data_IF_969886987599
#
_entry.id   IF_969886987599
#
_cell.length_a   1.000
_cell.length_b   1.000
_cell.length_c   1.000
_cell.angle_alpha   90.00
_cell.angle_beta   90.00
_cell.angle_gamma   90.00
#
_symmetry.space_group_name_H-M   'P 1'
#
loop_
_entity.id
_entity.type
_entity.pdbx_description
1 polymer ?
#
# COMPACT_ATOMS: atom_id res chain seq x y z
N UNK A 1 -21.05 5.60 0.59
CA UNK A 1 -20.62 4.84 2.27
C UNK A 1 -18.93 5.48 2.33
N UNK A 2 -18.63 6.03 3.48
CA UNK A 2 -17.43 6.64 3.86
C UNK A 2 -16.75 5.00 4.39
N UNK A 3 -15.28 4.96 4.05
CA UNK A 3 -14.54 3.86 3.87
C UNK A 3 -14.12 3.81 5.47
N UNK A 4 -14.63 4.79 6.04
CA UNK A 4 -14.69 4.75 7.56
C UNK A 4 -15.52 3.40 8.39
N UNK A 5 -16.61 3.24 7.80
CA UNK A 5 -17.64 2.96 8.43
C UNK A 5 -18.17 1.46 8.06
N UNK A 6 -16.99 0.83 6.61
CA UNK A 6 -17.14 0.07 6.06
C UNK A 6 -16.55 -1.22 6.89
N UNK A 7 -17.07 -2.40 7.12
CA UNK A 7 -16.19 -3.41 8.09
C UNK A 7 -14.82 -4.02 7.31
N UNK A 8 -14.82 -4.12 6.00
CA UNK A 8 -13.97 -4.48 5.23
C UNK A 8 -13.08 -3.58 4.80
N UNK A 9 -12.21 -2.27 5.94
CA UNK A 9 -11.66 -1.52 5.95
C UNK A 9 -11.17 -1.29 6.99
N UNK A 10 -9.94 -1.22 7.34
CA UNK A 10 -9.05 -0.52 8.51
C UNK A 10 -8.00 0.49 8.67
N UNK A 11 -8.01 1.56 9.64
CA UNK A 11 -6.98 2.18 9.29
C UNK A 11 -5.64 1.94 10.35
N UNK A 12 -4.73 2.93 9.29
CA UNK A 12 -2.94 2.24 9.19
C UNK A 12 -2.52 3.91 9.91
N UNK A 13 -1.71 3.82 11.02
CA UNK A 13 -1.12 4.94 11.00
C UNK A 13 0.16 5.00 11.33
N UNK A 14 1.07 6.02 10.38
CA UNK A 14 2.69 5.78 10.89
C UNK A 14 3.15 7.41 10.54
N UNK A 15 4.43 7.06 10.79
CA UNK A 15 5.55 8.55 10.52
C UNK A 15 6.27 7.98 9.35
N UNK A 16 6.43 8.66 8.70
CA UNK A 16 7.19 8.77 6.98
C UNK A 16 8.21 9.45 7.09
N UNK A 17 9.22 10.13 6.56
CA UNK A 17 10.19 11.06 6.01
C UNK A 17 9.41 12.09 4.82
N UNK A 18 9.49 13.59 5.42
CA UNK A 18 8.84 14.22 5.03
C UNK A 18 8.73 14.00 3.19
N UNK A 19 9.86 14.03 2.44
CA UNK A 19 10.03 13.71 1.13
C UNK A 19 9.25 12.77 0.68
N UNK A 20 9.42 11.36 1.78
CA UNK A 20 7.92 10.36 0.80
C UNK A 20 6.74 11.06 1.47
N UNK A 21 6.25 11.40 1.74
CA UNK A 21 4.80 12.05 2.13
C UNK A 21 4.62 12.76 1.06
N UNK A 22 5.29 13.75 0.28
CA UNK A 22 5.59 14.88 -0.62
C UNK A 22 5.37 14.24 -1.98
N UNK A 23 6.33 12.75 -2.00
CA UNK A 23 5.72 12.22 -3.31
C UNK A 23 5.09 11.44 -2.82
N UNK A 24 4.23 10.45 -2.13
CA UNK A 24 3.00 9.96 -1.88
C UNK A 24 2.12 11.05 -2.49
N UNK A 25 1.96 12.56 -2.25
CA UNK A 25 0.60 13.09 -2.39
C UNK A 25 0.84 13.89 -3.43
N UNK A 26 1.87 13.89 -3.96
CA UNK A 26 1.89 14.00 -5.45
C UNK A 26 1.86 13.34 -6.36
N UNK A 27 2.29 11.72 -6.05
CA UNK A 27 1.39 10.49 -6.66
C UNK A 27 -0.46 10.59 -6.88
N UNK A 28 -0.84 10.76 -5.76
CA UNK A 28 -2.19 10.72 -5.43
C UNK A 28 -2.81 11.58 -6.51
N UNK A 29 -2.13 12.87 -6.22
CA UNK A 29 -2.28 13.88 -7.42
C UNK A 29 -2.68 14.01 -9.00
N UNK A 30 -1.17 13.18 -9.22
CA UNK A 30 -1.33 13.08 -10.80
C UNK A 30 -2.09 11.78 -11.40
N UNK A 31 -2.30 11.19 -10.47
CA UNK A 31 -3.43 10.32 -10.92
C UNK A 31 -5.12 10.52 -10.49
N UNK A 32 -5.31 11.42 -9.85
CA UNK A 32 -6.41 12.14 -9.83
C UNK A 32 -7.34 11.04 -8.58
N UNK A 33 -6.54 10.78 -7.57
CA UNK A 33 -7.25 9.62 -6.53
C UNK A 33 -6.81 10.11 -5.13
N UNK A 34 -7.94 9.52 -4.29
CA UNK A 34 -7.53 9.83 -2.94
C UNK A 34 -6.13 8.93 -1.86
N UNK A 35 -6.13 9.98 -0.70
CA UNK A 35 -4.46 9.36 -0.53
C UNK A 35 -5.10 7.63 0.26
N UNK A 36 -6.41 7.03 0.48
CA UNK A 36 -6.60 5.70 0.79
C UNK A 36 -6.75 4.80 -0.24
N UNK A 37 -6.72 5.73 -1.78
CA UNK A 37 -6.38 4.83 -2.77
C UNK A 37 -5.14 4.55 -3.00
N UNK A 38 -4.43 5.53 -3.40
CA UNK A 38 -2.90 5.64 -3.73
C UNK A 38 -2.50 4.69 -2.56
N UNK A 39 -2.97 4.48 -0.97
CA UNK A 39 -2.37 3.43 0.12
C UNK A 39 -2.46 2.07 -0.39
N UNK A 40 -3.60 1.97 -1.06
CA UNK A 40 -4.16 0.38 -1.43
C UNK A 40 -3.65 0.52 -2.34
N UNK A 41 -3.05 0.66 -3.59
CA UNK A 41 -2.00 0.41 -4.70
C UNK A 41 -0.83 0.36 -4.32
N UNK A 42 -0.50 1.17 -3.17
CA UNK A 42 1.18 1.10 -3.38
C UNK A 42 1.57 -0.33 -2.18
N UNK A 43 0.43 -0.71 -1.13
CA UNK A 43 0.47 -1.51 -0.26
C UNK A 43 0.45 -2.66 -1.40
N UNK A 44 -0.55 -3.20 -2.32
CA UNK A 44 -0.97 -3.83 -3.10
C UNK A 44 0.15 -4.14 -3.84
N UNK A 45 0.87 -3.20 -4.65
CA UNK A 45 1.76 -3.52 -5.45
C UNK A 45 3.26 -3.85 -4.37
N UNK A 46 3.41 -3.45 -3.34
CA UNK A 46 3.97 -3.79 -2.63
C UNK A 46 4.12 -5.49 -2.44
N UNK A 47 3.22 -5.95 -1.91
CA UNK A 47 2.66 -7.35 -1.67
C UNK A 47 2.80 -7.60 -2.69
N UNK A 48 2.65 -8.06 -4.09
CA UNK A 48 2.55 -8.24 -5.41
C UNK A 48 3.73 -8.77 -5.52
N UNK A 49 4.94 -7.74 -5.15
CA UNK A 49 6.01 -7.83 -5.88
C UNK A 49 7.05 -8.67 -4.80
N UNK A 50 6.41 -8.89 -3.28
CA UNK A 50 7.13 -9.55 -2.47
C UNK A 50 6.60 -10.96 -2.72
N UNK A 51 5.45 -11.08 -3.23
CA UNK A 51 4.85 -12.36 -3.10
C UNK A 51 5.59 -13.44 -4.47
N UNK A 52 5.64 -11.70 -5.54
CA UNK A 52 6.04 -12.81 -6.64
C UNK A 52 7.80 -13.11 -6.58
N UNK A 53 8.57 -12.45 -5.90
CA UNK A 53 10.00 -12.09 -5.26
C UNK A 53 10.13 -13.92 -4.27
N UNK A 54 9.06 -13.99 -3.85
CA UNK A 54 9.16 -15.43 -2.75
C UNK A 54 8.45 -16.74 -3.13
N UNK A 55 7.82 -16.85 -4.88
CA UNK A 55 8.16 -17.77 -5.54
C UNK A 55 9.44 -18.62 -6.09
N UNK A 56 10.27 -18.64 -5.46
CA UNK A 56 12.03 -19.26 -5.16
C UNK A 56 11.76 -20.72 -4.47
N UNK A 57 11.66 -21.99 -5.13
CA UNK A 57 11.12 -23.15 -4.51
C UNK A 57 12.52 -24.00 -3.76
N UNK A 58 13.04 -23.07 -2.56
CA UNK A 58 13.78 -23.41 -1.67
C UNK A 58 12.94 -23.41 -0.30
N UNK A 59 11.57 -24.19 -0.27
CA UNK A 59 11.59 -24.49 1.65
C UNK A 59 11.84 -25.94 1.73
N UNK A 60 12.93 -26.07 2.14
CA UNK A 60 13.48 -27.21 2.57
C UNK A 60 12.71 -27.71 3.83
N UNK A 61 12.13 -28.62 4.21
CA UNK A 61 10.89 -28.94 5.07
C UNK A 61 11.49 -29.27 6.52
N UNK A 62 11.55 -28.65 7.53
CA UNK A 62 11.99 -29.19 8.72
C UNK A 62 10.95 -30.62 9.11
#
# INVERSE_FOLDING_TARGET
MAKKDDPNYEQIRAHVPRNLARRFKQYCLDEDIDYSEGLEEVLAFFFTALDGANKNPLKKPR
#
